data_IF_134450025744
#
_entry.id   IF_134450025744
#
_cell.length_a   1.000
_cell.length_b   1.000
_cell.length_c   1.000
_cell.angle_alpha   90.00
_cell.angle_beta   90.00
_cell.angle_gamma   90.00
#
_symmetry.space_group_name_H-M   'P 1'
#
loop_
_entity.id
_entity.type
_entity.pdbx_description
1 polymer ?
#
# COMPACT_ATOMS: atom_id res chain seq x y z
N UNK A 1 1.27 -17.05 -15.57
CA UNK A 1 0.88 -16.49 -13.99
C UNK A 1 1.27 -14.91 -13.82
N UNK A 2 0.95 -14.33 -13.49
CA UNK A 2 1.90 -13.08 -12.77
C UNK A 2 2.59 -13.10 -11.52
N UNK A 3 3.45 -13.41 -11.60
CA UNK A 3 4.62 -14.05 -10.67
C UNK A 3 4.71 -13.15 -9.43
N UNK A 4 4.73 -13.54 -8.80
CA UNK A 4 4.97 -12.58 -7.19
C UNK A 4 5.82 -12.06 -7.43
N UNK A 5 7.06 -12.31 -7.65
CA UNK A 5 7.92 -11.62 -8.47
C UNK A 5 7.78 -9.94 -8.93
N UNK A 6 7.06 -9.80 -9.64
CA UNK A 6 6.47 -8.62 -10.97
C UNK A 6 5.63 -7.90 -9.96
N UNK A 7 4.50 -7.99 -8.88
CA UNK A 7 4.42 -7.72 -7.87
C UNK A 7 4.77 -7.27 -6.63
N UNK A 8 5.83 -7.37 -6.45
CA UNK A 8 6.77 -7.34 -5.24
C UNK A 8 7.71 -6.36 -6.25
N UNK A 9 8.54 -5.80 -7.29
CA UNK A 9 9.21 -5.14 -7.75
C UNK A 9 7.99 -3.64 -8.26
N UNK A 10 6.91 -3.67 -8.30
CA UNK A 10 5.85 -2.61 -8.34
C UNK A 10 5.90 -1.89 -7.09
N UNK A 11 5.60 -2.92 -6.41
CA UNK A 11 5.80 -2.71 -4.27
C UNK A 11 6.89 -1.70 -4.37
N UNK A 12 7.79 -2.51 -4.45
CA UNK A 12 9.40 -1.44 -4.61
C UNK A 12 9.22 -0.30 -4.99
N UNK A 13 9.41 -0.31 -6.13
CA UNK A 13 9.34 1.00 -6.95
C UNK A 13 8.65 2.53 -6.36
N UNK A 14 6.83 1.70 -6.06
CA UNK A 14 6.39 2.84 -5.37
C UNK A 14 6.75 3.45 -4.22
N UNK A 15 7.03 2.57 -3.64
CA UNK A 15 7.33 2.93 -2.19
C UNK A 15 8.48 3.31 -2.54
N UNK A 16 9.36 3.29 -3.14
CA UNK A 16 10.49 4.39 -4.02
C UNK A 16 10.06 5.74 -4.11
N UNK A 17 9.26 5.65 -4.87
CA UNK A 17 8.23 6.60 -5.33
C UNK A 17 7.80 7.76 -4.13
N UNK A 18 7.11 6.96 -3.44
CA UNK A 18 6.59 7.57 -2.11
C UNK A 18 7.19 7.99 -1.39
N UNK A 19 8.48 7.60 -1.13
CA UNK A 19 9.41 8.14 -0.27
C UNK A 19 10.03 9.25 -0.83
N UNK A 20 10.62 9.89 -1.86
CA UNK A 20 11.12 10.31 -3.07
C UNK A 20 9.86 11.80 -2.75
N UNK A 21 8.76 11.80 -3.21
CA UNK A 21 7.66 12.23 -2.89
C UNK A 21 7.19 13.27 -1.45
N UNK A 22 7.06 12.11 -0.71
CA UNK A 22 7.53 12.17 1.15
C UNK A 22 8.33 13.37 1.14
N UNK A 23 9.57 13.20 0.75
CA UNK A 23 10.78 14.17 1.04
C UNK A 23 10.93 15.43 0.22
N UNK A 24 9.88 15.49 -1.05
CA UNK A 24 10.12 16.40 -1.75
C UNK A 24 8.93 17.68 -1.27
N UNK A 25 7.69 16.71 -0.97
CA UNK A 25 6.44 17.55 -0.97
C UNK A 25 5.39 17.37 0.41
N UNK A 26 6.36 16.59 1.25
CA UNK A 26 5.90 16.26 2.53
C UNK A 26 4.42 15.12 2.60
N UNK A 27 4.55 14.31 3.93
CA UNK A 27 3.40 13.17 4.23
C UNK A 27 2.02 13.87 3.68
N UNK A 28 1.39 15.07 3.88
CA UNK A 28 0.44 14.93 3.61
C UNK A 28 -0.01 15.64 2.01
N UNK A 29 0.78 15.35 1.88
CA UNK A 29 0.29 16.69 -0.16
C UNK A 29 -0.21 15.10 -0.75
N UNK A 30 -1.10 15.40 -1.32
CA UNK A 30 -2.30 14.86 -2.01
C UNK A 30 -1.79 13.56 -3.29
N UNK A 31 -0.27 13.99 -3.40
CA UNK A 31 -0.13 13.16 -4.94
C UNK A 31 0.61 12.28 -3.83
N UNK A 32 1.13 12.35 -2.74
CA UNK A 32 1.98 11.08 -1.51
C UNK A 32 0.82 10.40 -1.07
N UNK A 33 -0.24 10.79 -0.93
CA UNK A 33 -1.65 10.03 -0.56
C UNK A 33 -2.74 9.15 -1.77
N UNK A 34 -2.41 9.80 -2.70
CA UNK A 34 -2.38 8.83 -3.55
C UNK A 34 -1.91 7.94 -3.93
N UNK A 35 -0.41 8.28 -4.27
CA UNK A 35 0.30 7.09 -4.34
C UNK A 35 0.61 6.02 -2.88
N UNK A 36 0.05 6.68 -1.71
CA UNK A 36 0.16 5.82 -0.72
C UNK A 36 -1.18 4.22 -0.82
N UNK A 37 -2.18 5.05 -1.55
CA UNK A 37 -3.35 4.05 -1.53
C UNK A 37 -2.91 2.87 -3.22
N UNK A 38 -2.20 3.64 -3.98
CA UNK A 38 -1.58 2.41 -5.25
C UNK A 38 -1.02 1.62 -4.30
N UNK A 39 0.04 1.87 -3.88
CA UNK A 39 0.89 0.56 -3.10
C UNK A 39 0.02 -0.03 -2.11
N UNK A 40 -1.08 0.14 -0.89
CA UNK A 40 -1.70 -0.63 -0.33
C UNK A 40 -2.27 -1.27 -1.15
N UNK A 41 -2.80 -1.30 -2.47
CA UNK A 41 -3.58 -1.60 -3.37
C UNK A 41 -3.12 -3.12 -4.25
N UNK A 42 -1.93 -2.26 -4.53
CA UNK A 42 -0.38 -3.28 -5.02
C UNK A 42 -0.32 -4.52 -3.91
N UNK A 43 -0.02 -4.17 -2.19
CA UNK A 43 -0.09 -4.99 -1.43
C UNK A 43 -1.29 -5.74 -0.93
N UNK A 44 -1.87 -5.42 -1.33
CA UNK A 44 -3.59 -6.12 -1.30
C UNK A 44 -3.40 -7.43 -2.22
N UNK A 45 -3.22 -6.51 -3.40
CA UNK A 45 -3.28 -7.92 -4.55
C UNK A 45 -2.12 -8.69 -4.14
N UNK A 46 -1.16 -8.83 -3.97
CA UNK A 46 -0.08 -9.70 -3.42
C UNK A 46 -0.37 -10.36 -2.43
N UNK A 47 -0.61 -9.61 -1.33
CA UNK A 47 -1.45 -10.57 -0.18
C UNK A 47 -2.57 -11.99 -0.27
N UNK A 48 -3.77 -11.30 -1.24
CA UNK A 48 -4.43 -11.38 -1.95
C UNK A 48 -3.81 -12.93 -2.81
N UNK A 49 -3.13 -12.47 -3.72
CA UNK A 49 -2.14 -13.69 -4.84
C UNK A 49 -1.63 -14.55 -3.90
N UNK A 50 -0.73 -14.29 -2.38
CA UNK A 50 -0.33 -15.06 -1.34
C UNK A 50 -1.29 -16.09 -0.22
N UNK A 51 -2.35 -15.28 -0.47
CA UNK A 51 -3.29 -16.09 0.25
C UNK A 51 -4.17 -17.40 0.02
N UNK A 52 -4.08 -17.49 -1.15
CA UNK A 52 -4.71 -18.65 -2.17
C UNK A 52 -4.22 -19.92 -0.84
N UNK A 53 -3.30 -19.47 0.11
CA UNK A 53 -2.66 -20.90 1.18
C UNK A 53 -3.03 -20.65 2.77
N UNK A 54 -4.01 -19.39 2.95
CA UNK A 54 -3.75 -19.24 4.06
C UNK A 54 -4.77 -18.08 4.68
N UNK A 55 -5.86 -18.32 5.46
CA UNK A 55 -6.43 -17.22 5.52
C UNK A 55 -6.49 -16.46 6.60
N UNK A 56 -6.57 -15.28 6.75
CA UNK A 56 -7.47 -14.62 7.79
C UNK A 56 -7.30 -12.89 7.63
N UNK A 57 -7.95 -11.85 7.16
CA UNK A 57 -8.50 -10.62 7.37
C UNK A 57 -7.71 -9.64 7.99
N UNK A 58 -7.13 -8.77 7.67
CA UNK A 58 -7.08 -7.68 7.98
C UNK A 58 -8.02 -6.68 7.88
N UNK A 59 -8.73 -6.84 8.21
CA UNK A 59 -10.22 -5.72 8.32
C UNK A 59 -9.69 -4.31 8.68
N UNK A 60 -9.67 -3.62 7.77
CA UNK A 60 -10.12 -1.80 7.80
C UNK A 60 -10.53 -1.73 8.93
N UNK A 61 -10.21 -1.43 10.18
CA UNK A 61 -10.55 -1.19 11.32
C UNK A 61 -10.20 0.55 11.70
N UNK A 62 -10.76 1.55 10.86
CA UNK A 62 -11.13 2.72 10.68
C UNK A 62 -12.18 2.61 12.17
N UNK A 63 -11.65 3.04 13.62
CA UNK A 63 -12.19 3.75 14.60
C UNK A 63 -11.77 5.09 14.92
N UNK A 64 -12.10 6.25 13.90
CA UNK A 64 -12.52 6.90 14.39
C UNK A 64 -12.77 7.18 16.22
N UNK A 65 -11.68 7.63 16.63
CA UNK A 65 -12.26 8.08 18.38
C UNK A 65 -11.92 9.66 18.65
N UNK A 66 -12.61 10.24 18.09
CA UNK A 66 -12.50 11.74 18.52
C UNK A 66 -12.32 11.56 19.97
N UNK A 67 -11.30 12.52 19.71
CA UNK A 67 -11.24 13.29 21.17
C UNK A 67 -11.36 15.13 20.71
N UNK A 68 -11.92 15.85 21.55
CA UNK A 68 -11.67 17.61 21.37
C UNK A 68 -10.64 18.26 22.69
#
# INVERSE_FOLDING_TARGET
MMDAEVIRQRIEESRQLLYQLGKKYGLRHHKVLKQSMELDELLNRYNKAACKKGCSRLSESNDSSLNE
#
